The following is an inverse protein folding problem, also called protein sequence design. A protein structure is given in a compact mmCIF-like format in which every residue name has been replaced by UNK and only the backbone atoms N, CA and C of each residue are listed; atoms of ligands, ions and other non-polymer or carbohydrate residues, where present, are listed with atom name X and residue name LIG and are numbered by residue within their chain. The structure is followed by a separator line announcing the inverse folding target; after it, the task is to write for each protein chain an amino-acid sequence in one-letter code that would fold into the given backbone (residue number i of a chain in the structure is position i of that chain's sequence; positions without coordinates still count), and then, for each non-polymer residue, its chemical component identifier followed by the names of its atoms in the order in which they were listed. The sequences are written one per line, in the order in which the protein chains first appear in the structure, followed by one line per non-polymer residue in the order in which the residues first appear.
data_IF_341500382041
#
_entry.id   IF_341500382041
#
_cell.length_a   1.000
_cell.length_b   1.000
_cell.length_c   1.000
_cell.angle_alpha   90.00
_cell.angle_beta   90.00
_cell.angle_gamma   90.00
#
_symmetry.space_group_name_H-M   'P 1'
#
loop_
_entity.id
_entity.type
_entity.pdbx_description
1 polymer ?
#
# COMPACT_ATOMS: atom_id res chain seq x y z
N UNK A 1 6.29 -33.67 6.51
CA UNK A 1 6.94 -32.90 6.98
C UNK A 1 6.51 -31.66 6.37
N UNK A 2 4.95 -30.99 7.09
CA UNK A 2 4.52 -29.73 6.83
C UNK A 2 5.58 -28.74 7.36
N UNK A 3 6.52 -28.29 6.06
CA UNK A 3 7.37 -27.06 6.13
C UNK A 3 6.25 -25.91 6.94
N UNK A 4 6.33 -25.04 8.21
CA UNK A 4 6.10 -24.28 8.56
C UNK A 4 6.98 -22.40 7.56
N UNK A 5 5.69 -21.58 7.60
CA UNK A 5 6.41 -20.57 6.36
C UNK A 5 7.62 -20.23 7.73
N UNK A 6 8.12 -19.36 6.18
CA UNK A 6 9.65 -18.51 6.64
C UNK A 6 9.00 -17.34 7.81
N UNK A 7 9.52 -17.28 9.03
CA UNK A 7 8.98 -15.79 10.05
C UNK A 7 10.10 -14.65 9.73
N UNK A 8 9.56 -13.37 10.52
CA UNK A 8 10.23 -12.38 10.56
C UNK A 8 11.94 -12.31 11.16
N UNK A 9 11.58 -12.87 12.72
CA UNK A 9 12.43 -13.80 13.83
C UNK A 9 13.36 -14.51 12.70
N UNK A 10 13.35 -15.60 11.93
CA UNK A 10 14.15 -15.91 11.16
C UNK A 10 14.83 -15.57 9.98
N UNK A 11 13.94 -14.67 9.62
CA UNK A 11 15.09 -13.53 8.75
C UNK A 11 15.77 -13.05 9.29
N UNK A 12 15.28 -12.30 10.61
CA UNK A 12 16.48 -11.26 11.42
C UNK A 12 17.82 -12.13 11.66
N UNK A 13 17.46 -13.23 12.13
CA UNK A 13 18.43 -14.27 12.68
C UNK A 13 19.29 -14.62 11.79
N UNK A 14 18.91 -14.86 10.27
CA UNK A 14 19.65 -15.28 9.23
C UNK A 14 20.48 -14.39 8.77
N UNK A 15 19.82 -13.35 8.69
CA UNK A 15 20.61 -11.86 8.56
C UNK A 15 21.71 -11.35 9.71
N UNK A 16 21.61 -11.17 10.70
CA UNK A 16 22.30 -11.27 11.67
C UNK A 16 23.36 -11.78 11.50
N UNK A 17 23.08 -13.27 11.17
CA UNK A 17 24.49 -14.04 11.58
C UNK A 17 25.22 -14.03 10.08
N UNK A 18 24.67 -13.73 9.06
CA UNK A 18 25.34 -13.38 7.66
C UNK A 18 26.06 -12.07 7.95
N UNK A 19 25.54 -10.95 8.05
CA UNK A 19 26.85 -9.88 8.78
C UNK A 19 27.19 -9.83 9.52
N UNK A 20 27.34 -10.87 10.54
CA UNK A 20 28.29 -10.92 11.45
C UNK A 20 29.69 -11.78 10.77
N UNK A 21 29.34 -13.06 9.85
CA UNK A 21 30.30 -13.66 9.81
C UNK A 21 31.17 -12.89 8.31
N UNK A 22 30.50 -12.00 7.79
CA UNK A 22 31.23 -10.97 7.10
C UNK A 22 32.21 -9.58 7.71
N UNK A 23 31.83 -9.55 9.15
CA UNK A 23 32.18 -8.18 9.89
C UNK A 23 31.26 -6.91 9.05
N UNK A 24 30.73 -7.04 8.81
CA UNK A 24 29.44 -5.66 7.90
C UNK A 24 28.95 -4.92 9.49
N UNK A 25 28.76 -5.67 10.55
CA UNK A 25 27.82 -4.63 11.47
C UNK A 25 28.43 -2.67 11.33
N UNK A 26 29.46 -3.18 11.09
CA UNK A 26 30.23 -1.64 11.26
C UNK A 26 29.66 -0.95 9.99
N UNK A 27 29.19 -0.92 8.81
CA UNK A 27 28.62 -0.46 7.95
C UNK A 27 26.52 -0.28 7.89
N UNK A 28 26.64 -0.99 9.01
CA UNK A 28 25.21 -1.12 9.08
C UNK A 28 24.38 -0.10 9.90
N UNK A 29 25.01 1.03 9.88
CA UNK A 29 23.97 2.05 10.47
C UNK A 29 22.91 1.60 10.21
N UNK A 30 21.51 3.04 10.93
CA UNK A 30 19.88 3.03 10.53
C UNK A 30 20.07 3.74 8.99
N UNK A 31 21.04 4.83 8.78
CA UNK A 31 20.75 5.72 7.93
C UNK A 31 21.56 4.95 6.33
N UNK A 32 22.42 4.19 6.81
CA UNK A 32 23.08 3.24 5.53
C UNK A 32 21.98 2.27 5.26
N UNK A 33 21.41 1.85 5.97
CA UNK A 33 20.20 0.69 5.69
C UNK A 33 19.41 1.10 5.27
N UNK A 34 19.13 1.97 5.90
CA UNK A 34 17.30 3.05 5.01
C UNK A 34 17.43 3.62 3.54
N UNK A 35 19.05 4.12 3.29
CA UNK A 35 19.53 4.81 1.94
C UNK A 35 19.61 3.24 0.98
N UNK A 36 19.83 2.33 1.62
CA UNK A 36 20.20 1.25 0.84
C UNK A 36 18.52 0.38 0.58
N UNK A 37 18.02 0.32 1.39
CA UNK A 37 16.35 -0.09 1.06
C UNK A 37 16.08 0.78 -0.07
N UNK A 38 15.89 2.07 0.10
CA UNK A 38 15.82 3.29 -1.32
C UNK A 38 16.17 2.29 -2.08
N UNK A 39 17.15 2.10 -2.47
CA UNK A 39 18.19 1.91 -3.64
C UNK A 39 17.50 0.66 -4.27
N UNK A 40 16.89 -0.56 -2.91
CA UNK A 40 16.14 -1.67 -3.94
C UNK A 40 14.67 -1.48 -4.33
N UNK A 41 14.32 -0.21 -3.57
CA UNK A 41 12.92 0.25 -4.12
C UNK A 41 12.84 0.76 -5.25
N UNK A 42 13.93 1.30 -5.82
CA UNK A 42 14.18 1.77 -7.12
C UNK A 42 14.41 0.61 -7.95
N UNK A 43 15.31 -0.64 -7.83
CA UNK A 43 15.38 -1.24 -8.67
C UNK A 43 14.25 -2.74 -8.83
N UNK A 44 13.40 -2.38 -8.11
CA UNK A 44 12.13 -2.71 -8.21
C UNK A 44 11.51 -2.18 -8.72
N UNK A 45 11.41 -0.45 -8.85
CA UNK A 45 10.30 0.05 -9.61
C UNK A 45 11.07 0.22 -11.28
N UNK A 46 12.34 -0.47 -11.32
CA UNK A 46 13.01 0.12 -13.08
C UNK A 46 12.08 -1.37 -13.45
N UNK A 47 11.69 -2.34 -12.69
CA UNK A 47 11.34 -3.59 -13.34
C UNK A 47 9.28 -3.05 -13.71
N UNK A 48 8.99 -2.11 -13.22
CA UNK A 48 7.44 -1.98 -13.74
C UNK A 48 7.70 -0.45 -14.75
N UNK A 49 8.81 0.68 -14.47
CA UNK A 49 8.47 1.52 -15.26
C UNK A 49 8.32 1.87 -16.58
N UNK A 50 8.12 0.76 -17.24
CA UNK A 50 8.22 0.56 -19.20
C UNK A 50 6.67 -0.24 -19.30
N UNK A 51 5.96 -0.84 -18.17
CA UNK A 51 4.93 -2.07 -18.34
C UNK A 51 3.89 -1.48 -18.17
N UNK A 52 3.14 -0.39 -18.70
CA UNK A 52 1.66 0.18 -18.68
C UNK A 52 1.17 -0.57 -17.25
N UNK A 53 -0.03 -0.39 -18.13
CA UNK A 53 -1.14 -0.96 -16.86
C UNK A 53 -0.55 -3.22 -16.63
N UNK A 54 -0.23 -2.89 -15.15
CA UNK A 54 0.00 -4.44 -15.10
C UNK A 54 -0.98 -5.21 -14.48
N UNK A 55 -1.68 -6.27 -15.21
CA UNK A 55 -2.75 -6.88 -14.35
C UNK A 55 -2.49 -7.96 -13.37
N UNK A 56 -3.07 -7.95 -12.72
CA UNK A 56 -3.06 -8.72 -10.95
C UNK A 56 -2.61 -10.20 -11.74
N UNK A 57 -1.24 -10.70 -11.16
CA UNK A 57 -1.02 -12.52 -11.20
C UNK A 57 0.41 -11.86 -12.34
N UNK A 58 0.88 -11.34 -13.01
CA UNK A 58 1.77 -10.93 -14.00
C UNK A 58 1.50 -12.23 -14.92
N UNK A 59 0.13 -11.96 -15.46
CA UNK A 59 -0.54 -13.50 -16.34
C UNK A 59 1.10 -13.16 -17.93
N UNK A 60 0.96 -12.02 -18.30
CA UNK A 60 1.99 -11.86 -19.70
C UNK A 60 3.68 -11.82 -19.52
N UNK A 61 3.81 -11.99 -18.51
CA UNK A 61 5.64 -11.76 -17.70
C UNK A 61 6.21 -12.94 -17.86
N UNK A 62 7.18 -13.50 -18.19
CA UNK A 62 8.14 -14.75 -18.54
C UNK A 62 8.53 -14.95 -16.93
N UNK A 63 9.13 -16.01 -16.76
CA UNK A 63 9.27 -16.41 -15.48
C UNK A 63 10.49 -15.96 -15.23
N UNK A 64 11.66 -15.37 -15.74
CA UNK A 64 12.27 -14.31 -15.44
C UNK A 64 12.31 -13.07 -15.10
N UNK A 65 11.10 -12.95 -15.19
CA UNK A 65 10.69 -11.30 -15.19
C UNK A 65 10.00 -11.47 -13.89
N UNK A 66 9.71 -12.58 -13.46
CA UNK A 66 8.52 -12.88 -12.43
C UNK A 66 9.51 -13.26 -11.27
N UNK A 67 10.71 -13.80 -11.78
CA UNK A 67 11.86 -13.82 -10.86
C UNK A 67 12.24 -13.40 -10.04
N UNK A 68 12.73 -12.28 -11.21
CA UNK A 68 13.41 -10.84 -11.14
C UNK A 68 12.69 -10.06 -10.10
N UNK A 69 11.30 -10.18 -10.04
CA UNK A 69 10.47 -9.07 -9.39
C UNK A 69 10.58 -9.91 -7.62
N UNK A 70 10.59 -11.14 -7.75
CA UNK A 70 10.74 -11.87 -6.51
C UNK A 70 12.35 -11.37 -5.64
N UNK A 71 12.76 -11.38 -6.60
CA UNK A 71 14.63 -11.09 -5.94
C UNK A 71 14.34 -9.49 -5.39
N UNK A 72 13.87 -8.82 -6.28
CA UNK A 72 13.78 -7.29 -5.79
C UNK A 72 13.04 -7.14 -4.51
N UNK A 73 11.64 -7.60 -4.36
CA UNK A 73 11.31 -7.66 -3.41
C UNK A 73 11.93 -8.40 -1.99
N UNK A 74 12.55 -9.26 -2.28
CA UNK A 74 13.01 -9.89 -1.50
C UNK A 74 13.97 -8.96 -0.33
N UNK A 75 15.01 -8.58 -1.49
CA UNK A 75 15.78 -7.20 -1.03
C UNK A 75 15.34 -6.12 0.01
N UNK A 76 14.16 -5.63 -0.96
CA UNK A 76 13.35 -4.78 -0.13
C UNK A 76 12.86 -5.00 1.22
N UNK A 77 12.33 -6.54 1.58
CA UNK A 77 12.21 -7.20 2.89
C UNK A 77 13.22 -7.24 3.30
N UNK A 78 14.48 -7.72 3.34
CA UNK A 78 15.51 -8.16 3.69
C UNK A 78 16.27 -6.47 4.48
N UNK A 79 16.14 -5.87 3.55
CA UNK A 79 17.02 -4.62 4.02
C UNK A 79 15.98 -3.74 5.28
N UNK A 80 14.59 -3.90 5.32
CA UNK A 80 13.57 -3.24 6.26
C UNK A 80 13.87 -3.97 7.36
N UNK A 81 13.51 -5.61 7.47
CA UNK A 81 14.28 -6.65 8.08
C UNK A 81 15.20 -6.18 9.46
N UNK A 82 16.41 -6.27 8.48
CA UNK A 82 17.63 -5.74 9.15
C UNK A 82 17.94 -4.19 10.17
N UNK A 83 17.12 -3.14 9.01
CA UNK A 83 16.60 -1.97 9.59
C UNK A 83 16.31 -1.98 10.84
N UNK A 84 14.82 -2.97 10.81
CA UNK A 84 14.01 -2.84 12.14
C UNK A 84 15.32 -3.42 12.97
N UNK A 85 15.89 -4.27 13.11
CA UNK A 85 17.02 -5.08 14.11
C UNK A 85 17.96 -3.92 14.73
N UNK A 86 18.26 -3.39 13.77
CA UNK A 86 19.39 -2.62 13.91
C UNK A 86 18.39 -1.21 14.99
N UNK A 87 17.35 -0.89 14.35
CA UNK A 87 16.24 -0.02 15.44
C UNK A 87 15.93 -0.73 16.70
N UNK A 88 16.15 -1.91 16.82
CA UNK A 88 15.23 -2.43 18.10
C UNK A 88 13.85 -2.62 18.19
N UNK A 89 13.67 -2.39 17.02
CA UNK A 89 11.73 -2.66 16.65
C UNK A 89 11.63 -4.22 16.16
N UNK A 90 10.44 -4.23 16.87
CA UNK A 90 9.77 -5.73 16.51
C UNK A 90 8.69 -5.52 15.68
N UNK A 91 9.27 -5.39 14.48
CA UNK A 91 8.34 -5.78 13.29
C UNK A 91 7.22 -5.87 13.20
N UNK A 92 7.40 -7.45 13.05
CA UNK A 92 5.73 -7.86 13.63
C UNK A 92 5.19 -7.28 14.70
N UNK A 93 5.21 -7.40 15.98
CA UNK A 93 4.49 -6.35 16.35
C UNK A 93 3.86 -5.18 16.11
N UNK A 94 5.41 -4.18 15.18
CA UNK A 94 4.73 -3.33 15.02
C UNK A 94 3.68 -3.05 13.67
N UNK A 95 3.60 -4.05 12.22
CA UNK A 95 2.80 -4.21 11.87
C UNK A 95 1.42 -4.96 12.01
N UNK A 96 1.35 -5.61 13.14
CA UNK A 96 0.49 -6.28 13.73
C UNK A 96 -0.71 -4.61 14.60
N UNK A 97 -0.02 -4.54 15.08
CA UNK A 97 -0.40 -3.13 15.88
C UNK A 97 -0.62 -1.97 14.30
N UNK A 98 -0.04 -1.62 13.80
CA UNK A 98 -0.29 -0.71 12.26
C UNK A 98 -1.81 -1.30 11.56
N UNK A 99 -2.16 -2.55 11.39
CA UNK A 99 -2.92 -3.21 10.97
C UNK A 99 -4.38 -2.80 11.95
N UNK A 100 -4.05 -3.24 12.72
CA UNK A 100 -5.35 -2.63 14.17
C UNK A 100 -6.00 -1.27 13.81
N UNK A 101 -4.65 -0.52 13.99
CA UNK A 101 -5.11 1.25 13.96
C UNK A 101 -5.58 1.71 12.75
N UNK A 102 -5.29 0.58 11.29
CA UNK A 102 -6.00 0.90 9.64
C UNK A 102 -6.98 0.62 9.76
N UNK A 103 -7.57 -0.76 10.56
CA UNK A 103 -9.04 -0.83 10.44
C UNK A 103 -10.04 -0.09 11.02
N UNK A 104 -9.61 0.28 12.36
CA UNK A 104 -10.58 1.99 12.83
C UNK A 104 -10.19 3.04 12.45
N UNK A 105 -8.93 3.61 10.84
CA UNK A 105 -8.97 4.56 10.17
C UNK A 105 -10.37 4.03 8.77
N UNK A 106 -9.87 2.78 8.57
CA UNK A 106 -10.87 2.55 7.20
C UNK A 106 -12.14 1.49 7.89
N UNK A 107 -12.93 1.52 8.16
CA UNK A 107 -13.68 0.71 8.67
C UNK A 107 -14.51 0.10 7.55
N UNK A 108 -15.22 -1.30 7.90
CA UNK A 108 -15.79 -1.95 6.80
C UNK A 108 -17.10 -1.47 5.99
N UNK A 109 -17.76 -0.62 6.85
CA UNK A 109 -18.95 0.15 6.06
C UNK A 109 -18.85 0.82 5.13
N UNK A 110 -18.11 2.00 5.51
CA UNK A 110 -17.47 3.36 5.00
C UNK A 110 -16.22 3.18 3.78
N UNK A 111 -15.75 1.99 3.85
CA UNK A 111 -14.39 1.02 2.65
C UNK A 111 -14.49 0.16 1.49
N UNK A 112 -15.95 -0.47 2.15
CA UNK A 112 -15.76 -2.10 1.32
C UNK A 112 -16.23 -1.28 -0.70
N UNK A 113 -15.36 -1.54 -1.04
CA UNK A 113 -15.50 -1.12 -2.80
C UNK A 113 -14.83 0.29 -2.82
N UNK A 114 -14.13 0.84 -2.01
CA UNK A 114 -14.14 2.52 -2.10
C UNK A 114 -12.88 2.72 -1.89
N UNK A 115 -11.57 3.42 -2.38
CA UNK A 115 -10.40 3.42 -1.64
C UNK A 115 -10.21 5.19 -1.30
N UNK A 116 -11.54 5.74 -1.82
CA UNK A 116 -11.72 7.17 -1.29
C UNK A 116 -10.91 7.60 0.05
N UNK A 117 -9.96 8.51 0.16
CA UNK A 117 -9.43 9.08 2.17
C UNK A 117 -10.86 9.34 2.29
N UNK A 118 -10.35 8.96 3.55
CA UNK A 118 -11.53 9.45 4.83
C UNK A 118 -11.90 10.43 5.42
N UNK A 119 -10.99 11.69 4.95
CA UNK A 119 -10.91 13.26 4.53
C UNK A 119 -12.09 13.51 4.25
N UNK A 120 -12.96 13.26 3.18
CA UNK A 120 -14.01 13.47 2.40
C UNK A 120 -15.12 13.04 2.88
N UNK A 121 -14.95 11.63 3.71
CA UNK A 121 -16.45 10.91 4.19
C UNK A 121 -17.05 11.83 5.45
N UNK A 122 -16.55 12.63 6.00
CA UNK A 122 -17.59 13.46 7.21
C UNK A 122 -17.55 15.05 6.85
N UNK A 123 -17.67 14.96 5.54
CA UNK A 123 -17.72 15.97 4.82
C UNK A 123 -19.50 16.13 4.82
N UNK A 124 -20.60 15.30 4.09
CA UNK A 124 -21.58 15.48 4.00
C UNK A 124 -22.53 15.19 5.27
N UNK A 125 -22.78 15.12 6.03
CA UNK A 125 -23.10 14.50 7.07
C UNK A 125 -24.59 15.55 8.11
N UNK A 126 -24.49 17.31 7.33
CA UNK A 126 -24.99 18.23 7.96
C UNK A 126 -25.78 18.86 7.12
N UNK A 127 -26.93 18.60 6.49
CA UNK A 127 -28.24 19.31 6.58
C UNK A 127 -29.61 18.27 6.48
N UNK A 128 -29.75 18.45 7.53
CA UNK A 128 -31.23 18.06 7.39
C UNK A 128 -31.56 18.44 8.92
N UNK A 129 -32.59 19.64 9.16
CA UNK A 129 -32.97 20.36 10.03
C UNK A 129 -33.93 21.65 10.16
N UNK A 130 -34.85 21.48 9.81
CA UNK A 130 -35.83 22.64 10.14
C UNK A 130 -36.91 23.45 9.32
N UNK A 131 -37.96 22.87 8.91
CA UNK A 131 -39.50 23.38 9.09
C UNK A 131 -39.58 24.97 8.82
N UNK A 132 -40.24 25.25 7.79
CA UNK A 132 -41.66 25.70 7.65
C UNK A 132 -42.31 26.23 6.09
N UNK A 133 -42.90 25.39 5.95
CA UNK A 133 -44.50 26.24 5.15
C UNK A 133 -44.30 27.35 3.64
N UNK A 134 -44.19 27.35 2.74
CA UNK A 134 -45.84 27.50 1.98
C UNK A 134 -46.15 27.63 0.86
N UNK A 135 -47.19 27.26 0.59
CA UNK A 135 -48.07 26.66 -0.76
C UNK A 135 -47.98 28.15 -1.94
N UNK A 136 -48.03 27.54 -3.29
CA UNK A 136 -48.32 27.55 -4.57
C UNK A 136 -47.65 26.70 -5.95
N UNK A 137 -48.38 26.02 -6.40
CA UNK A 137 -48.75 26.38 -7.39
C UNK A 137 -48.66 26.99 -8.75
N UNK A 138 -48.07 26.14 -10.00
CA UNK A 138 -48.58 25.97 -11.29
C UNK A 138 -47.94 25.36 -12.49
N UNK A 139 -48.45 24.82 -13.50
CA UNK A 139 -47.45 24.41 -14.76
C UNK A 139 -46.68 25.36 -15.19
N UNK A 140 -45.28 24.80 -16.12
CA UNK A 140 -45.62 24.63 -17.56
C UNK A 140 -44.52 24.00 -18.06
N UNK A 141 -44.88 23.53 -19.15
CA UNK A 141 -43.91 22.51 -20.31
C UNK A 141 -42.84 23.14 -21.24
N UNK A 142 -41.58 22.49 -21.31
CA UNK A 142 -41.35 23.10 -22.33
C UNK A 142 -40.39 21.67 -22.65
N UNK A 143 -40.14 21.51 -23.68
CA UNK A 143 -39.17 19.91 -24.42
C UNK A 143 -38.00 20.81 -24.63
N UNK A 144 -37.06 20.03 -25.08
CA UNK A 144 -36.16 19.95 -26.51
C UNK A 144 -34.61 19.54 -25.74
N UNK A 145 -34.08 18.35 -26.10
CA UNK A 145 -32.96 18.02 -27.03
C UNK A 145 -31.39 18.29 -26.28
N UNK A 146 -30.56 17.41 -26.81
CA UNK A 146 -29.39 16.88 -27.14
C UNK A 146 -28.10 18.41 -26.91
N UNK A 147 -27.18 17.38 -26.21
CA UNK A 147 -26.37 16.63 -27.07
C UNK A 147 -24.90 16.74 -26.21
N UNK A 148 -24.20 15.09 -26.56
CA UNK A 148 -22.73 14.62 -26.18
C UNK A 148 -21.87 16.01 -25.20
N UNK A 149 -20.83 15.24 -24.49
CA UNK A 149 -19.55 14.67 -25.25
C UNK A 149 -19.16 14.05 -23.65
N UNK A 150 -18.24 12.34 -23.93
CA UNK A 150 -17.63 12.36 -22.82
C UNK A 150 -15.98 12.85 -22.74
N UNK A 151 -15.62 12.94 -21.74
CA UNK A 151 -14.30 13.19 -21.56
C UNK A 151 -13.87 12.75 -20.48
N UNK A 152 -12.92 11.91 -20.35
CA UNK A 152 -12.16 11.29 -19.15
C UNK A 152 -10.67 10.96 -19.83
N UNK A 153 -10.12 11.99 -19.91
CA UNK A 153 -8.50 11.19 -19.44
C UNK A 153 -8.25 11.69 -18.50
#
# INVERSE_FOLDING_TARGET
MTQGGVTLEELKKKMADFARERDWDQFHSPRNLLLALVGEVGELSEIFQWKGEVPRGLPEWKDEEKQHVGEELSDVLLYLVRLSDICGIDLGKAALRKLELNAIKYPVILSKGSSKKHTQINGDNNSDGGLLASTKNNNSSCSCSSSTSSDCV
#
